data_IF_182750686875
#
_entry.id   IF_182750686875
#
_cell.length_a   1.000
_cell.length_b   1.000
_cell.length_c   1.000
_cell.angle_alpha   90.00
_cell.angle_beta   90.00
_cell.angle_gamma   90.00
#
_symmetry.space_group_name_H-M   'P 1'
#
loop_
_entity.id
_entity.type
_entity.pdbx_description
1 polymer ?
#
# COMPACT_ATOMS: atom_id res chain seq x y z
N UNK A 1 2.05 6.49 -8.53
CA UNK A 1 1.55 4.93 -9.56
C UNK A 1 0.53 4.56 -9.39
N UNK A 2 -0.01 3.75 -10.66
CA UNK A 2 -1.62 3.05 -10.69
C UNK A 2 -1.27 2.03 -9.89
N UNK A 3 -1.96 1.46 -9.54
CA UNK A 3 -2.19 0.36 -8.96
C UNK A 3 -2.66 -0.41 -9.86
N UNK A 4 -1.32 -1.79 -10.68
CA UNK A 4 -2.37 -2.60 -11.48
C UNK A 4 -3.00 -4.02 -10.98
N UNK A 5 -3.46 -5.08 -11.71
CA UNK A 5 -3.95 -6.13 -11.50
C UNK A 5 -3.35 -7.23 -10.44
N UNK A 6 -2.00 -7.11 -10.85
CA UNK A 6 -0.79 -8.03 -10.14
C UNK A 6 -1.23 -7.73 -8.59
N UNK A 7 -0.44 -6.36 -8.53
CA UNK A 7 -0.64 -5.63 -7.32
C UNK A 7 -1.42 -5.37 -6.36
N UNK A 8 -3.17 -5.59 -7.09
CA UNK A 8 -4.64 -5.71 -6.53
C UNK A 8 -4.79 -6.95 -5.90
N UNK A 9 -4.52 -8.16 -6.94
CA UNK A 9 -4.62 -9.44 -6.64
C UNK A 9 -3.96 -9.86 -5.25
N UNK A 10 -2.89 -9.39 -5.02
CA UNK A 10 -2.10 -9.63 -4.26
C UNK A 10 -1.99 -9.03 -2.63
N UNK A 11 -2.80 -7.95 -2.96
CA UNK A 11 -3.63 -7.07 -1.69
C UNK A 11 -4.85 -7.90 -1.20
N UNK A 12 -5.67 -8.29 -1.80
CA UNK A 12 -6.84 -8.91 -1.55
C UNK A 12 -5.98 -10.68 -0.71
N UNK A 13 -5.24 -10.92 -1.56
CA UNK A 13 -5.26 -12.61 -1.14
C UNK A 13 -4.13 -12.05 -0.14
N UNK A 14 -3.10 -11.73 0.35
CA UNK A 14 -2.00 -11.51 1.03
C UNK A 14 -2.64 -10.59 2.45
N UNK A 15 -3.02 -9.55 1.92
CA UNK A 15 -3.71 -8.68 3.16
C UNK A 15 -2.59 -7.52 2.72
N UNK A 16 -1.36 -7.93 2.35
CA UNK A 16 -0.49 -6.46 1.84
C UNK A 16 0.00 -6.60 0.76
N UNK A 17 0.68 -5.53 0.52
CA UNK A 17 1.51 -5.67 -1.07
C UNK A 17 3.14 -4.79 -1.00
N UNK A 18 4.08 -5.07 -1.05
CA UNK A 18 5.24 -3.81 -1.02
C UNK A 18 5.07 -3.17 -2.19
N UNK A 19 5.38 -1.52 -2.44
CA UNK A 19 5.39 -0.98 -3.06
C UNK A 19 6.72 0.03 -3.03
N UNK A 20 7.49 -0.21 -4.34
CA UNK A 20 8.62 0.05 -4.06
C UNK A 20 8.90 1.70 -5.23
N UNK A 21 9.65 2.59 -5.15
CA UNK A 21 10.08 3.64 -6.15
C UNK A 21 8.47 4.42 -6.07
N UNK A 22 8.20 4.68 -5.52
CA UNK A 22 6.56 5.24 -5.37
C UNK A 22 6.89 7.11 -4.93
N UNK A 23 6.64 7.57 -5.72
CA UNK A 23 7.07 8.89 -6.13
C UNK A 23 5.83 9.79 -5.36
N UNK A 24 6.22 10.68 -4.51
CA UNK A 24 4.94 11.51 -3.58
C UNK A 24 4.66 13.01 -4.68
N UNK A 25 3.47 13.22 -4.71
CA UNK A 25 3.58 14.69 -5.40
C UNK A 25 4.86 15.78 -5.05
N UNK A 26 5.57 15.65 -3.98
CA UNK A 26 6.65 16.77 -3.89
C UNK A 26 8.02 16.41 -4.33
N UNK A 27 7.78 15.05 -5.14
CA UNK A 27 8.87 14.63 -5.58
C UNK A 27 9.98 13.86 -5.42
N UNK A 28 9.68 13.64 -3.71
CA UNK A 28 10.37 12.70 -2.76
C UNK A 28 9.83 11.03 -3.46
N UNK A 29 10.67 9.79 -3.22
CA UNK A 29 10.39 8.83 -3.61
C UNK A 29 10.51 7.87 -2.46
N UNK A 30 9.46 6.63 -1.75
CA UNK A 30 9.17 6.14 -1.19
C UNK A 30 9.28 4.93 -1.62
N UNK A 31 9.71 3.85 -0.58
CA UNK A 31 8.93 2.37 -0.14
C UNK A 31 8.04 2.33 0.63
N UNK A 32 7.23 1.80 0.59
CA UNK A 32 5.86 1.21 1.51
C UNK A 32 5.49 0.13 1.43
N UNK A 33 4.90 -0.56 2.71
CA UNK A 33 4.19 -1.96 2.75
C UNK A 33 2.76 -1.51 2.50
N UNK A 34 1.69 -1.64 1.76
CA UNK A 34 -0.12 -1.20 2.51
C UNK A 34 -0.48 -2.38 2.64
N UNK A 35 -0.96 -2.35 3.60
CA UNK A 35 -1.76 -3.60 4.66
C UNK A 35 -3.29 -2.92 4.06
N UNK A 36 -3.90 -3.62 4.11
CA UNK A 36 -5.31 -3.71 3.95
C UNK A 36 -5.72 -4.53 5.11
N UNK A 37 -6.97 -4.37 5.72
CA UNK A 37 -7.77 -4.63 6.74
C UNK A 37 -9.07 -4.01 6.85
N UNK A 38 -9.63 -4.97 7.73
CA UNK A 38 -11.37 -4.28 7.74
C UNK A 38 -12.10 -3.80 9.29
N UNK A 39 -12.37 -2.51 8.89
CA UNK A 39 -13.34 -2.15 10.25
C UNK A 39 -14.10 -2.54 10.65
N UNK A 40 -14.67 -2.91 11.71
CA UNK A 40 -15.89 -3.39 12.28
C UNK A 40 -17.34 -3.30 11.51
N UNK A 41 -17.37 -2.44 10.59
CA UNK A 41 -18.56 -2.01 9.92
C UNK A 41 -18.34 -2.48 8.77
N UNK A 42 -17.02 -3.55 8.58
CA UNK A 42 -17.00 -4.66 7.43
C UNK A 42 -16.31 -3.39 6.39
N UNK A 43 -15.99 -2.00 6.43
CA UNK A 43 -15.30 -1.31 5.40
C UNK A 43 -14.01 -1.69 5.16
N UNK A 44 -13.09 -1.45 4.20
CA UNK A 44 -11.77 -1.71 3.65
C UNK A 44 -10.83 -0.52 4.28
N UNK A 45 -9.71 -1.04 5.12
CA UNK A 45 -8.95 0.02 5.75
C UNK A 45 -7.71 0.00 4.92
N UNK A 46 -7.28 1.04 4.80
CA UNK A 46 -5.44 0.67 3.95
C UNK A 46 -4.91 1.49 4.96
N UNK A 47 -3.96 1.17 4.91
CA UNK A 47 -2.61 1.93 5.78
C UNK A 47 -0.89 1.85 5.38
N UNK A 48 -0.21 2.78 5.26
CA UNK A 48 1.25 2.57 4.86
C UNK A 48 2.21 2.46 5.77
N UNK A 49 2.91 1.49 5.42
CA UNK A 49 4.03 1.50 6.55
C UNK A 49 5.71 2.00 5.48
N UNK A 50 6.22 2.73 5.79
CA UNK A 50 7.55 3.67 5.27
C UNK A 50 8.23 2.71 5.11
N UNK A 51 9.53 2.30 4.24
CA UNK A 51 11.19 1.88 5.22
C UNK A 51 11.66 3.31 4.94
N UNK A 52 12.67 2.81 6.27
CA UNK A 52 13.18 3.99 6.66
C UNK A 52 13.05 5.10 7.08
N UNK A 53 11.65 5.01 7.95
CA UNK A 53 11.41 6.33 8.89
C UNK A 53 11.83 7.66 8.90
N UNK A 54 10.28 8.24 7.88
CA UNK A 54 10.45 9.70 7.64
C UNK A 54 11.43 10.80 7.64
#
# INVERSE_FOLDING_TARGET
>A
KRLDAHVADKLLRDGRVRLKDCKSAKGKTYNATVLLSCEADGRSKFSLEFEGGC
#
